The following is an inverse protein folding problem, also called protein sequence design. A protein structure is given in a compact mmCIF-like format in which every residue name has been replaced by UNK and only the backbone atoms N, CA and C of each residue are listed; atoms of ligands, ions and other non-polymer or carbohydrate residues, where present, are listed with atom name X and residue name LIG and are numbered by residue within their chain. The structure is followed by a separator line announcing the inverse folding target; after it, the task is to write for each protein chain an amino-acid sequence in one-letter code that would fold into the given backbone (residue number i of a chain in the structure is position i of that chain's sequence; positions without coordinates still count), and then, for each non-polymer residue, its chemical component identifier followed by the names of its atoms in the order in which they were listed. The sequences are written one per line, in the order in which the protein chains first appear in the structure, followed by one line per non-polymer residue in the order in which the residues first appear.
data_IF_612168060368
#
_entry.id   IF_612168060368
#
_cell.length_a   1.000
_cell.length_b   1.000
_cell.length_c   1.000
_cell.angle_alpha   90.00
_cell.angle_beta   90.00
_cell.angle_gamma   90.00
#
_symmetry.space_group_name_H-M   'P 1'
#
loop_
_entity.id
_entity.type
_entity.pdbx_description
1 polymer ?
#
# COMPACT_ATOMS: atom_id res chain seq x y z
N UNK A 1 -18.56 -8.65 -28.54
CA UNK A 1 -18.58 -10.06 -29.11
C UNK A 1 -19.40 -10.81 -28.44
N UNK A 2 -19.65 -11.98 -28.39
CA UNK A 2 -20.95 -12.77 -28.08
C UNK A 2 -20.58 -13.99 -28.45
N UNK A 3 -20.07 -15.18 -27.36
CA UNK A 3 -20.01 -16.37 -26.99
C UNK A 3 -20.81 -17.28 -26.86
N UNK A 4 -20.68 -18.89 -27.57
CA UNK A 4 -22.12 -19.34 -26.94
C UNK A 4 -21.87 -19.85 -25.59
N UNK A 5 -23.16 -20.18 -25.03
CA UNK A 5 -23.26 -20.17 -23.39
C UNK A 5 -22.51 -21.10 -22.83
N UNK A 6 -21.85 -21.12 -21.70
CA UNK A 6 -20.57 -22.17 -21.16
C UNK A 6 -19.46 -21.97 -22.01
N UNK A 7 -19.14 -21.45 -22.91
CA UNK A 7 -17.62 -21.12 -23.34
C UNK A 7 -16.80 -20.45 -23.30
N UNK A 8 -15.30 -19.80 -24.09
CA UNK A 8 -14.80 -19.34 -23.41
C UNK A 8 -14.38 -17.90 -23.96
N UNK A 9 -13.99 -16.59 -23.35
CA UNK A 9 -13.80 -15.45 -24.48
C UNK A 9 -12.35 -15.19 -24.17
N UNK A 10 -11.05 -15.71 -24.79
CA UNK A 10 -9.55 -15.30 -23.84
C UNK A 10 -8.97 -14.32 -24.99
N UNK A 11 -9.13 -12.99 -24.30
CA UNK A 11 -7.90 -11.45 -24.87
C UNK A 11 -6.84 -12.13 -24.59
N UNK A 12 -5.52 -11.66 -25.46
CA UNK A 12 -4.32 -12.19 -24.29
C UNK A 12 -3.56 -11.95 -25.43
N UNK A 13 -2.15 -10.64 -24.90
CA UNK A 13 -1.69 -10.12 -25.53
C UNK A 13 -0.22 -9.12 -24.91
N UNK A 14 0.54 -8.59 -25.52
CA UNK A 14 1.21 -7.80 -24.53
C UNK A 14 0.50 -6.36 -24.22
N UNK A 15 -0.63 -6.05 -25.00
CA UNK A 15 -1.26 -5.19 -24.30
C UNK A 15 -2.60 -5.47 -24.75
N UNK A 16 -4.01 -5.64 -23.50
CA UNK A 16 -5.22 -5.81 -23.75
C UNK A 16 -6.70 -4.68 -23.59
N UNK A 17 -7.12 -4.45 -24.11
CA UNK A 17 -7.90 -3.41 -23.93
C UNK A 17 -9.12 -3.78 -24.57
N UNK A 18 -10.15 -3.68 -24.38
CA UNK A 18 -11.87 -3.29 -24.33
C UNK A 18 -12.70 -2.33 -24.23
N UNK A 19 -13.01 -1.94 -25.59
CA UNK A 19 -13.89 -0.69 -25.24
C UNK A 19 -15.49 -0.90 -25.94
N UNK A 20 -15.56 -1.99 -26.18
CA UNK A 20 -16.88 -3.09 -26.22
C UNK A 20 -17.36 -3.41 -25.74
N UNK A 21 -18.34 -4.10 -25.82
CA UNK A 21 -19.19 -5.09 -24.97
C UNK A 21 -18.50 -6.72 -25.30
N UNK A 22 -18.42 -7.60 -24.08
CA UNK A 22 -18.02 -8.84 -24.26
C UNK A 22 -19.08 -9.57 -23.45
N UNK A 23 -19.37 -10.51 -24.17
CA UNK A 23 -21.00 -11.70 -23.54
C UNK A 23 -20.64 -12.87 -23.72
N UNK A 24 -20.27 -13.42 -22.39
CA UNK A 24 -20.27 -14.92 -22.18
C UNK A 24 -21.19 -15.95 -21.86
N UNK A 25 -22.78 -16.14 -21.57
CA UNK A 25 -23.69 -16.65 -20.84
C UNK A 25 -23.07 -17.91 -20.50
N UNK A 26 -22.90 -18.11 -18.69
CA UNK A 26 -22.87 -19.17 -18.05
C UNK A 26 -21.11 -19.63 -18.09
N UNK A 27 -20.32 -18.50 -18.93
CA UNK A 27 -18.73 -18.91 -19.44
C UNK A 27 -18.24 -17.86 -18.91
N UNK A 28 -16.85 -17.84 -19.44
CA UNK A 28 -15.72 -17.54 -18.85
C UNK A 28 -14.78 -16.27 -19.88
N UNK A 29 -14.46 -15.05 -19.27
CA UNK A 29 -14.23 -14.25 -19.80
C UNK A 29 -12.38 -13.95 -19.75
N UNK A 30 -11.47 -13.92 -20.19
CA UNK A 30 -10.06 -13.55 -19.87
C UNK A 30 -9.81 -12.44 -20.42
N UNK A 31 -9.03 -11.37 -19.88
CA UNK A 31 -8.49 -10.33 -20.51
C UNK A 31 -6.98 -10.12 -19.89
N UNK A 32 -6.11 -11.02 -20.24
CA UNK A 32 -4.78 -11.18 -20.17
C UNK A 32 -3.44 -10.36 -20.50
N UNK A 33 -2.69 -9.55 -19.88
CA UNK A 33 -1.59 -9.12 -20.29
C UNK A 33 -0.09 -9.39 -19.76
N UNK A 34 0.68 -9.06 -20.52
CA UNK A 34 2.24 -9.49 -20.08
C UNK A 34 3.11 -10.16 -20.83
N UNK A 35 4.26 -10.72 -20.36
CA UNK A 35 5.16 -10.91 -21.16
C UNK A 35 5.18 -12.83 -21.30
N UNK A 36 4.50 -13.18 -20.06
CA UNK A 36 4.21 -14.49 -19.90
C UNK A 36 2.87 -14.75 -19.15
N UNK A 37 1.64 -15.40 -20.02
CA UNK A 37 0.39 -15.37 -18.97
C UNK A 37 0.45 -16.95 -19.14
N UNK A 38 -0.24 -16.67 -17.40
CA UNK A 38 -0.79 -18.42 -17.39
C UNK A 38 -1.82 -18.25 -16.64
N UNK A 39 -2.73 -18.67 -17.41
CA UNK A 39 -4.41 -18.45 -16.84
C UNK A 39 -4.90 -19.35 -15.72
N UNK A 40 -5.05 -18.47 -14.65
CA UNK A 40 -5.40 -19.54 -13.58
C UNK A 40 -6.61 -20.35 -13.77
N UNK A 41 -6.60 -21.43 -13.79
CA UNK A 41 -7.85 -22.35 -13.63
C UNK A 41 -8.79 -21.69 -12.94
N UNK A 42 -9.74 -20.83 -13.10
CA UNK A 42 -10.81 -20.83 -12.48
C UNK A 42 -11.75 -22.65 -12.79
N UNK A 43 -12.30 -22.78 -11.79
CA UNK A 43 -13.40 -23.78 -11.83
C UNK A 43 -14.94 -23.15 -12.80
N UNK A 44 -15.77 -24.69 -13.37
CA UNK A 44 -16.52 -24.09 -14.66
C UNK A 44 -17.71 -23.03 -14.07
N UNK A 45 -17.30 -22.23 -13.56
CA UNK A 45 -18.23 -20.66 -12.92
C UNK A 45 -17.99 -19.69 -13.95
N UNK A 46 -19.33 -18.61 -14.03
CA UNK A 46 -18.60 -17.63 -14.73
C UNK A 46 -18.13 -16.52 -13.81
N UNK A 47 -16.96 -16.17 -14.69
CA UNK A 47 -15.90 -15.58 -14.42
C UNK A 47 -15.50 -14.64 -15.34
N UNK A 48 -14.97 -13.86 -14.63
CA UNK A 48 -14.45 -12.48 -15.64
C UNK A 48 -13.33 -12.35 -15.23
N UNK A 49 -12.21 -12.42 -15.45
CA UNK A 49 -10.14 -12.43 -14.93
C UNK A 49 -10.23 -11.14 -15.92
N UNK A 50 -9.40 -10.47 -15.52
CA UNK A 50 -8.48 -9.15 -15.99
C UNK A 50 -7.21 -9.82 -15.41
N UNK A 51 -5.91 -10.28 -16.18
CA UNK A 51 -4.92 -10.92 -15.01
C UNK A 51 -3.88 -10.51 -15.55
N UNK A 52 -3.25 -9.22 -15.06
CA UNK A 52 -1.18 -9.22 -15.53
C UNK A 52 -0.63 -9.77 -15.23
N UNK A 53 0.37 -10.24 -15.79
CA UNK A 53 1.57 -11.18 -15.84
C UNK A 53 2.49 -10.78 -15.29
N UNK A 54 3.83 -11.21 -14.96
CA UNK A 54 5.04 -11.18 -14.15
C UNK A 54 5.34 -10.23 -15.04
N UNK A 55 6.17 -8.86 -14.28
CA UNK A 55 6.74 -7.86 -14.55
C UNK A 55 6.52 -6.47 -14.57
N UNK A 56 5.11 -6.35 -13.41
CA UNK A 56 5.27 -4.73 -13.60
C UNK A 56 3.87 -4.15 -14.35
N UNK A 57 3.16 -4.63 -14.76
CA UNK A 57 1.84 -4.07 -15.43
C UNK A 57 0.65 -4.03 -14.85
N UNK A 58 -0.37 -2.71 -15.33
CA UNK A 58 -1.34 -2.39 -15.27
C UNK A 58 -3.07 -3.03 -16.08
N UNK A 59 -3.63 -3.00 -14.50
CA UNK A 59 -4.77 -3.46 -14.42
C UNK A 59 -5.91 -2.27 -14.52
N UNK A 60 -6.37 -1.94 -15.76
CA UNK A 60 -7.18 -0.27 -15.37
C UNK A 60 -8.73 -0.52 -15.61
N UNK A 61 -9.55 -0.91 -14.82
CA UNK A 61 -11.28 -0.87 -15.17
C UNK A 61 -11.57 0.37 -14.74
N UNK A 62 -12.60 1.47 -16.05
CA UNK A 62 -13.11 2.51 -16.15
C UNK A 62 -14.29 2.07 -16.27
N UNK A 63 -15.33 0.66 -16.69
CA UNK A 63 -16.34 0.30 -17.35
C UNK A 63 -16.70 -0.71 -16.26
N UNK A 64 -17.73 -1.86 -16.93
CA UNK A 64 -18.57 -2.45 -15.99
C UNK A 64 -18.00 -4.26 -16.44
N UNK A 65 -17.67 -4.86 -15.21
CA UNK A 65 -17.51 -6.30 -15.39
C UNK A 65 -18.44 -6.79 -14.35
N UNK A 66 -19.37 -7.69 -14.99
CA UNK A 66 -20.51 -8.18 -14.52
C UNK A 66 -20.85 -9.71 -14.72
N UNK A 67 -20.85 -10.04 -13.60
CA UNK A 67 -21.10 -11.64 -13.94
C UNK A 67 -22.07 -12.30 -12.93
N UNK A 68 -23.82 -12.47 -13.21
CA UNK A 68 -24.70 -12.49 -12.35
C UNK A 68 -24.79 -14.36 -12.10
N UNK A 69 -24.54 -14.71 -10.73
CA UNK A 69 -25.06 -16.28 -10.63
C UNK A 69 -26.25 -16.76 -10.74
N UNK A 70 -26.19 -18.01 -11.53
CA UNK A 70 -27.19 -18.96 -12.12
C UNK A 70 -27.11 -20.14 -11.56
N UNK A 71 -28.62 -19.77 -10.26
CA UNK A 71 -28.25 -21.03 -9.52
C UNK A 71 -27.70 -21.01 -8.56
N UNK A 72 -27.13 -22.26 -7.64
CA UNK A 72 -25.63 -22.58 -6.95
C UNK A 72 -24.39 -21.86 -7.14
N UNK A 73 -24.04 -21.41 -8.23
CA UNK A 73 -23.03 -21.04 -8.82
C UNK A 73 -22.73 -19.72 -8.79
N UNK A 74 -22.17 -19.29 -7.50
CA UNK A 74 -21.77 -17.81 -7.71
C UNK A 74 -20.48 -17.35 -8.54
N UNK A 75 -20.47 -16.11 -8.83
CA UNK A 75 -19.74 -15.61 -10.15
C UNK A 75 -18.51 -14.90 -9.34
N UNK A 76 -17.73 -15.00 -10.39
CA UNK A 76 -16.06 -14.38 -10.09
C UNK A 76 -15.65 -13.36 -10.73
N UNK A 77 -15.28 -12.50 -10.06
CA UNK A 77 -14.35 -10.89 -10.77
C UNK A 77 -13.08 -10.53 -10.07
N UNK A 78 -12.06 -11.10 -10.85
CA UNK A 78 -10.88 -10.76 -10.26
C UNK A 78 -9.99 -10.06 -11.50
N UNK A 79 -9.70 -8.88 -10.77
CA UNK A 79 -8.72 -7.82 -11.80
C UNK A 79 -7.59 -7.60 -10.71
N UNK A 80 -6.39 -7.89 -11.07
CA UNK A 80 -5.03 -8.24 -10.91
C UNK A 80 -4.04 -7.91 -11.55
N UNK A 81 -3.03 -6.84 -10.90
CA UNK A 81 -1.94 -6.59 -11.71
C UNK A 81 -0.72 -7.66 -10.98
N UNK A 82 0.37 -7.53 -12.17
CA UNK A 82 1.81 -8.34 -11.24
C UNK A 82 1.83 -7.99 -9.40
N UNK A 83 2.10 -8.78 -9.05
CA UNK A 83 2.62 -8.85 -7.53
C UNK A 83 3.66 -7.98 -7.43
N UNK A 84 4.72 -7.79 -7.65
CA UNK A 84 5.99 -7.41 -7.63
C UNK A 84 6.13 -5.84 -7.69
N UNK A 85 5.38 -5.57 -8.91
CA UNK A 85 5.40 -4.05 -9.59
C UNK A 85 4.29 -3.47 -10.04
N UNK A 86 3.13 -3.97 -10.21
CA UNK A 86 1.87 -3.78 -10.76
C UNK A 86 0.77 -2.77 -10.14
N UNK A 87 0.11 -2.10 -10.63
CA UNK A 87 -1.15 -0.94 -10.35
C UNK A 87 -2.09 -1.44 -10.89
N UNK A 88 -3.63 -2.07 -9.77
CA UNK A 88 -4.40 -1.92 -9.95
C UNK A 88 -5.15 -0.92 -9.76
N UNK A 89 -5.82 -0.27 -10.69
CA UNK A 89 -6.58 0.96 -10.78
C UNK A 89 -8.48 0.51 -11.04
N UNK A 90 -9.05 0.91 -10.17
CA UNK A 90 -10.66 0.86 -10.42
C UNK A 90 -10.83 2.37 -10.80
N UNK A 91 -11.07 3.38 -11.81
CA UNK A 91 -11.35 4.14 -12.21
C UNK A 91 -12.95 4.88 -11.07
N UNK A 92 -13.56 5.80 -11.33
CA UNK A 92 -14.84 6.73 -10.72
C UNK A 92 -15.51 6.22 -11.47
N UNK A 93 -15.61 5.00 -12.93
CA UNK A 93 -17.10 4.74 -13.24
C UNK A 93 -16.67 3.35 -13.56
N UNK A 94 -15.97 2.77 -12.88
CA UNK A 94 -15.61 1.10 -12.44
C UNK A 94 -17.11 0.33 -11.61
N UNK A 95 -17.57 -0.60 -12.25
CA UNK A 95 -19.05 -1.03 -11.63
C UNK A 95 -17.98 -2.50 -11.69
N UNK A 96 -18.42 -3.37 -10.66
CA UNK A 96 -17.74 -5.30 -10.46
C UNK A 96 -19.02 -5.40 -10.24
N UNK A 97 -19.86 -6.38 -10.81
CA UNK A 97 -21.28 -6.16 -9.92
C UNK A 97 -21.03 -8.03 -9.76
N UNK A 98 -20.88 -8.80 -8.82
CA UNK A 98 -21.25 -10.52 -8.63
C UNK A 98 -22.47 -10.37 -8.23
N UNK A 99 -23.55 -9.50 -8.10
CA UNK A 99 -24.58 -10.02 -7.15
C UNK A 99 -25.54 -11.07 -7.57
N UNK A 100 -26.29 -11.35 -7.08
CA UNK A 100 -27.11 -12.90 -7.35
C UNK A 100 -28.85 -12.05 -6.91
N UNK A 101 -29.40 -10.99 -7.31
CA UNK A 101 -30.70 -10.28 -6.99
C UNK A 101 -32.01 -11.31 -7.45
N UNK A 102 -31.80 -12.28 -8.62
CA UNK A 102 -32.90 -13.28 -9.11
C UNK A 102 -32.70 -15.13 -8.04
N UNK A 103 -32.15 -14.93 -7.10
CA UNK A 103 -31.69 -16.38 -6.70
C UNK A 103 -29.95 -16.79 -6.39
N UNK A 104 -29.91 -17.31 -5.51
CA UNK A 104 -28.38 -17.90 -5.52
C UNK A 104 -27.64 -17.32 -4.16
N UNK A 105 -26.49 -17.57 -4.50
CA UNK A 105 -25.15 -16.75 -3.57
C UNK A 105 -24.43 -15.47 -4.63
N UNK A 106 -24.21 -14.33 -3.68
CA UNK A 106 -23.66 -13.77 -4.34
C UNK A 106 -22.09 -14.19 -4.51
N UNK A 107 -21.22 -13.76 -5.67
CA UNK A 107 -20.27 -13.73 -6.11
C UNK A 107 -18.88 -13.08 -5.33
N UNK A 108 -17.87 -13.46 -5.86
CA UNK A 108 -16.41 -12.86 -5.35
C UNK A 108 -15.72 -11.84 -6.38
N UNK A 109 -15.38 -10.71 -5.55
CA UNK A 109 -14.80 -9.66 -6.36
C UNK A 109 -13.50 -9.93 -5.61
N UNK A 110 -11.92 -9.96 -6.61
CA UNK A 110 -10.66 -9.80 -5.76
C UNK A 110 -10.20 -8.53 -6.76
N UNK A 111 -10.03 -7.73 -5.85
CA UNK A 111 -9.27 -6.38 -6.64
C UNK A 111 -7.56 -6.60 -5.96
N UNK A 112 -6.59 -7.16 -6.69
CA UNK A 112 -5.31 -7.41 -6.16
C UNK A 112 -3.98 -6.56 -7.39
N UNK A 113 -3.23 -6.21 -6.68
CA UNK A 113 -1.59 -5.72 -7.04
C UNK A 113 -0.84 -5.78 -6.09
N UNK A 114 0.00 -4.91 -6.95
CA UNK A 114 1.34 -4.37 -5.54
C UNK A 114 0.86 -3.03 -5.26
N UNK A 115 0.24 -2.47 -6.14
CA UNK A 115 -0.46 -1.43 -5.87
C UNK A 115 -2.40 -1.20 -5.89
N UNK A 116 -2.97 -1.13 -5.08
CA UNK A 116 -4.49 -0.94 -5.78
C UNK A 116 -5.10 0.53 -5.72
N UNK A 117 -5.94 1.39 -6.38
CA UNK A 117 -6.02 2.79 -6.16
C UNK A 117 -7.42 2.51 -6.56
N UNK A 118 -8.16 2.80 -5.80
CA UNK A 118 -9.71 3.36 -5.64
C UNK A 118 -10.40 4.32 -5.65
N UNK A 119 -10.34 5.19 -7.32
CA UNK A 119 -10.25 6.79 -7.33
C UNK A 119 -11.49 7.55 -6.50
N UNK A 120 -12.79 6.12 -6.55
CA UNK A 120 -13.82 6.44 -5.43
C UNK A 120 -14.31 4.75 -5.23
N UNK A 121 -14.98 4.56 -4.17
CA UNK A 121 -15.62 3.07 -4.08
C UNK A 121 -16.30 2.86 -5.20
N UNK A 122 -15.79 2.13 -6.18
CA UNK A 122 -16.42 1.70 -7.45
C UNK A 122 -17.73 0.73 -6.59
N UNK A 123 -18.87 0.32 -7.00
CA UNK A 123 -19.82 0.28 -6.49
C UNK A 123 -19.17 -1.07 -6.73
N UNK A 124 -18.75 -2.00 -5.87
CA UNK A 124 -18.86 -3.40 -5.17
C UNK A 124 -19.92 -4.43 -4.75
N UNK A 125 -20.78 -4.68 -5.96
CA UNK A 125 -22.06 -5.67 -5.66
C UNK A 125 -21.75 -7.43 -5.60
N UNK A 126 -21.67 -7.59 -4.37
CA UNK A 126 -21.56 -9.01 -4.04
C UNK A 126 -22.73 -9.58 -2.93
N UNK A 127 -24.48 -8.37 -2.97
CA UNK A 127 -25.21 -8.67 -2.34
C UNK A 127 -26.14 -10.14 -3.28
N UNK A 128 -26.90 -10.94 -2.50
CA UNK A 128 -27.75 -11.93 -2.28
C UNK A 128 -29.14 -11.81 -1.46
N UNK A 129 -30.29 -11.58 -2.40
CA UNK A 129 -31.42 -11.44 -1.54
C UNK A 129 -31.57 -12.59 -0.55
N UNK A 130 -31.68 -13.83 -1.63
CA UNK A 130 -32.20 -15.07 -0.67
C UNK A 130 -31.00 -16.33 -0.83
N UNK A 131 -29.74 -15.70 -1.13
CA UNK A 131 -28.78 -16.58 -0.37
C UNK A 131 -27.77 -15.87 0.55
N UNK A 132 -26.43 -16.36 0.42
CA UNK A 132 -25.38 -15.81 1.30
C UNK A 132 -24.89 -14.26 -0.18
N UNK A 133 -24.60 -13.29 0.99
CA UNK A 133 -23.77 -12.40 0.35
C UNK A 133 -22.70 -13.02 0.42
N UNK A 134 -21.88 -12.76 -0.95
CA UNK A 134 -20.84 -12.85 -1.42
C UNK A 134 -19.44 -11.88 -0.93
N UNK A 135 -18.15 -12.25 -1.19
CA UNK A 135 -16.66 -11.94 -0.83
C UNK A 135 -16.28 -10.68 -1.72
N UNK A 136 -15.85 -9.20 -0.67
CA UNK A 136 -15.26 -8.52 -1.66
C UNK A 136 -13.76 -8.74 -1.06
N UNK A 137 -12.51 -8.69 -2.16
CA UNK A 137 -11.21 -8.85 -1.22
C UNK A 137 -10.42 -7.88 -1.93
N UNK A 138 -9.77 -6.94 -1.16
CA UNK A 138 -8.91 -5.64 -1.99
C UNK A 138 -7.75 -5.49 -1.15
N UNK A 139 -6.62 -6.54 -2.14
CA UNK A 139 -5.31 -6.53 -1.44
C UNK A 139 -4.29 -5.39 -2.45
N UNK A 140 -3.57 -4.89 -1.68
CA UNK A 140 -3.32 -4.37 -0.22
C UNK A 140 -4.30 -3.68 0.38
N UNK A 141 -5.01 -4.06 1.24
CA UNK A 141 -5.28 -2.37 2.09
C UNK A 141 -4.91 -1.16 1.78
N UNK A 142 -6.13 -0.31 1.11
CA UNK A 142 -4.73 0.97 1.51
C UNK A 142 -5.75 2.39 2.04
N UNK A 143 -4.73 2.72 3.14
CA UNK A 143 -4.99 3.85 3.74
C UNK A 143 -4.62 5.15 3.10
N UNK A 144 -5.49 6.26 2.70
CA UNK A 144 -4.90 6.97 1.99
C UNK A 144 -5.37 8.67 3.04
N UNK A 145 -4.11 9.43 2.88
CA UNK A 145 -3.63 9.93 3.86
C UNK A 145 -3.58 11.60 3.44
N UNK A 146 -4.42 12.47 3.33
CA UNK A 146 -3.72 13.79 3.15
C UNK A 146 -4.01 15.19 4.51
N UNK A 147 -3.97 14.61 5.31
CA UNK A 147 -3.55 15.60 6.22
C UNK A 147 -2.63 15.21 7.22
N UNK A 148 -1.85 16.08 8.11
CA UNK A 148 -1.10 15.80 9.30
C UNK A 148 -1.59 15.00 9.74
N UNK A 149 -2.66 15.39 10.29
CA UNK A 149 -3.10 14.44 11.68
C UNK A 149 -3.65 13.30 10.88
N UNK A 150 -3.82 12.79 10.15
CA UNK A 150 -4.14 11.33 9.77
C UNK A 150 -2.82 10.97 9.44
N UNK A 151 -1.60 11.32 9.54
CA UNK A 151 -0.21 10.48 9.52
C UNK A 151 -0.04 10.62 10.96
N UNK A 152 -0.10 11.53 11.63
CA UNK A 152 -0.30 11.66 13.21
C UNK A 152 -0.94 10.28 14.14
N UNK A 153 -2.16 10.19 13.44
CA UNK A 153 -3.45 8.86 13.62
C UNK A 153 -2.39 7.57 13.60
N UNK A 154 -1.83 7.34 12.09
CA UNK A 154 -0.71 6.49 11.72
C UNK A 154 0.03 5.92 12.65
N UNK A 155 1.13 7.26 13.07
CA UNK A 155 2.40 7.42 14.28
C UNK A 155 1.74 6.50 15.11
N UNK A 156 0.55 6.85 15.82
CA UNK A 156 -0.31 6.68 17.52
C UNK A 156 -0.79 4.86 17.10
N UNK A 157 -0.62 4.39 15.95
CA UNK A 157 -1.56 3.05 15.67
C UNK A 157 -0.75 2.12 14.94
N UNK A 158 1.12 2.10 14.99
CA UNK A 158 2.26 1.70 13.72
C UNK A 158 1.84 0.11 13.47
N UNK A 159 1.46 -0.71 14.93
CA UNK A 159 1.30 -2.15 15.13
C UNK A 159 0.52 -2.60 13.69
N UNK A 160 -0.24 -1.90 12.89
CA UNK A 160 -0.88 -2.24 11.77
C UNK A 160 0.01 -2.50 10.76
N UNK A 161 0.91 -1.67 10.67
CA UNK A 161 1.90 -1.51 9.46
C UNK A 161 3.19 -2.48 9.73
N UNK A 162 3.47 -2.85 10.81
CA UNK A 162 4.82 -3.51 11.24
C UNK A 162 4.55 -5.10 10.66
N UNK A 163 5.12 -5.50 10.61
CA UNK A 163 5.45 -7.20 10.25
C UNK A 163 3.98 -7.22 9.30
N UNK A 164 3.56 -6.53 8.52
CA UNK A 164 2.05 -6.82 7.96
C UNK A 164 2.38 -6.31 6.30
N UNK A 165 2.00 -7.24 5.31
CA UNK A 165 2.50 -7.47 3.82
C UNK A 165 1.25 -7.06 3.11
N UNK A 166 0.34 -6.89 3.76
CA UNK A 166 -1.23 -6.52 2.92
C UNK A 166 -1.63 -5.20 3.22
N UNK A 167 -1.10 -4.53 3.80
CA UNK A 167 -1.14 -3.21 3.87
C UNK A 167 -0.52 -1.95 3.54
N UNK A 168 -0.80 -0.89 3.25
CA UNK A 168 -0.80 0.25 2.14
C UNK A 168 -0.25 2.14 2.80
N UNK A 169 0.12 2.44 2.66
CA UNK A 169 0.01 4.10 3.02
C UNK A 169 0.00 4.68 1.73
N UNK A 170 -1.09 5.31 1.73
CA UNK A 170 -1.33 6.42 0.13
C UNK A 170 -0.92 7.63 0.71
N UNK A 171 0.25 8.22 0.37
CA UNK A 171 0.37 9.95 0.34
C UNK A 171 -0.63 10.81 -0.64
N UNK A 172 -1.60 11.93 -0.18
CA UNK A 172 -2.18 12.41 -1.19
C UNK A 172 -1.97 13.79 -1.70
N UNK A 173 -0.77 14.52 -0.43
CA UNK A 173 -0.59 15.39 -0.17
C UNK A 173 0.59 16.15 0.67
N UNK A 174 1.12 16.89 0.50
CA UNK A 174 2.13 17.75 1.16
C UNK A 174 2.15 17.72 2.59
N UNK A 175 2.62 16.74 3.80
CA UNK A 175 2.17 16.95 4.80
C UNK A 175 3.31 17.21 6.12
N UNK A 176 2.77 18.61 6.44
CA UNK A 176 3.59 19.15 7.48
C UNK A 176 3.74 18.44 8.63
N UNK A 177 4.69 18.02 9.56
CA UNK A 177 4.73 17.46 10.75
C UNK A 177 5.39 17.98 11.69
N UNK A 178 5.83 19.41 10.94
CA UNK A 178 6.07 20.68 11.98
C UNK A 178 5.78 21.04 13.67
N UNK A 179 6.72 20.33 15.04
CA UNK A 179 6.48 20.52 15.83
C UNK A 179 5.92 18.70 16.28
N UNK A 180 5.80 18.03 15.49
CA UNK A 180 5.06 16.71 16.05
C UNK A 180 6.16 15.43 16.54
N UNK A 181 6.25 14.88 17.37
CA UNK A 181 7.45 14.18 17.61
C UNK A 181 7.43 12.52 17.07
N UNK A 182 7.60 12.59 15.83
CA UNK A 182 7.49 11.03 15.19
C UNK A 182 8.35 10.23 16.28
N UNK A 183 7.50 8.46 15.43
CA UNK A 183 8.63 7.58 16.11
C UNK A 183 8.79 6.85 14.57
N UNK A 184 10.08 6.71 14.42
CA UNK A 184 10.13 5.86 13.45
C UNK A 184 9.34 4.48 12.89
N UNK A 185 8.87 4.34 11.84
CA UNK A 185 8.53 3.11 12.06
C UNK A 185 9.24 1.81 11.61
N UNK A 186 9.49 0.93 12.00
CA UNK A 186 10.06 -0.44 12.20
C UNK A 186 11.40 0.20 12.95
N UNK A 187 11.30 -0.23 14.10
CA UNK A 187 12.56 0.10 15.17
C UNK A 187 13.67 -1.37 15.40
N UNK A 188 13.59 -2.20 14.66
CA UNK A 188 13.97 -3.27 14.26
C UNK A 188 13.59 -4.28 13.74
N UNK A 189 14.12 -5.55 13.94
CA UNK A 189 13.90 -6.48 13.06
C UNK A 189 13.00 -7.81 13.27
N UNK A 190 12.80 -7.35 14.65
CA UNK A 190 11.16 -7.59 15.25
C UNK A 190 10.16 -7.09 15.10
N UNK A 191 10.02 -5.62 14.85
CA UNK A 191 8.87 -4.93 14.35
C UNK A 191 9.59 -3.96 13.41
N UNK A 192 9.66 -5.08 12.06
CA UNK A 192 10.32 -4.11 11.18
C UNK A 192 9.01 -3.67 9.99
N UNK A 193 9.18 -2.39 9.19
CA UNK A 193 8.12 -1.89 8.48
C UNK A 193 8.30 -2.95 7.40
N UNK A 194 7.03 -4.00 7.28
CA UNK A 194 6.57 -4.66 5.61
C UNK A 194 5.72 -4.49 4.77
N UNK A 195 5.46 -3.14 5.25
CA UNK A 195 4.20 -2.43 4.35
C UNK A 195 4.78 -1.80 3.18
N UNK A 196 3.77 -1.43 2.57
CA UNK A 196 4.07 0.13 1.47
C UNK A 196 3.93 1.26 2.02
N UNK A 197 4.14 2.18 1.51
CA UNK A 197 3.99 3.78 1.16
C UNK A 197 4.23 4.30 -0.11
N UNK A 198 3.21 4.69 -0.39
CA UNK A 198 3.47 5.50 -1.76
C UNK A 198 3.28 6.98 -1.38
N UNK A 199 4.31 7.50 -1.31
CA UNK A 199 4.35 8.77 -1.10
C UNK A 199 3.99 9.97 -2.70
N UNK A 200 3.56 9.24 -3.59
CA UNK A 200 2.55 9.74 -4.78
C UNK A 200 3.45 11.54 -5.20
N UNK A 201 5.23 11.40 -4.91
CA UNK A 201 5.79 12.91 -5.39
C UNK A 201 5.76 13.90 -4.36
N UNK A 202 4.54 13.92 -3.16
CA UNK A 202 4.79 14.37 -2.10
C UNK A 202 5.57 14.06 -1.17
N UNK A 203 5.73 15.36 0.12
CA UNK A 203 6.51 15.83 1.03
C UNK A 203 6.02 15.79 2.38
N UNK A 204 6.69 15.37 3.38
CA UNK A 204 6.92 14.81 4.99
C UNK A 204 7.41 15.59 5.55
N UNK A 205 7.63 17.40 6.15
CA UNK A 205 8.60 17.35 6.19
C UNK A 205 8.29 18.30 7.84
N UNK A 206 9.50 18.53 8.57
CA UNK A 206 9.16 19.50 9.81
C UNK A 206 8.83 17.92 11.36
N UNK A 207 9.42 17.11 11.34
CA UNK A 207 9.27 16.32 11.97
C UNK A 207 10.32 16.16 13.08
N UNK A 208 9.80 15.85 14.25
CA UNK A 208 11.39 15.45 15.21
C UNK A 208 11.01 14.30 16.10
N UNK A 209 12.36 13.37 15.88
CA UNK A 209 12.81 12.30 16.55
C UNK A 209 13.88 12.51 17.60
N UNK A 210 12.72 12.18 19.29
CA UNK A 210 13.43 12.48 20.17
C UNK A 210 13.43 14.03 20.47
N UNK A 211 13.86 14.50 21.73
CA UNK A 211 14.58 15.89 22.14
C UNK A 211 15.83 15.86 22.64
N UNK A 212 16.30 17.29 23.30
CA UNK A 212 17.56 17.56 23.83
C UNK A 212 17.07 16.94 25.61
N UNK A 213 16.11 16.82 25.87
CA UNK A 213 15.84 16.80 26.80
C UNK A 213 15.67 15.55 27.49
N UNK A 214 15.36 14.55 26.13
CA UNK A 214 14.57 13.07 26.19
C UNK A 214 14.90 12.32 24.80
N UNK A 215 16.57 12.44 24.42
CA UNK A 215 16.85 11.95 23.26
C UNK A 215 16.18 10.73 22.82
N UNK A 216 16.07 10.15 21.72
CA UNK A 216 16.03 8.71 20.64
C UNK A 216 17.24 8.23 21.38
N UNK A 217 17.05 7.00 22.35
CA UNK A 217 17.51 5.78 22.21
C UNK A 217 17.94 4.71 21.34
N UNK A 218 17.37 4.78 20.51
CA UNK A 218 16.62 3.66 19.39
C UNK A 218 18.24 3.36 18.12
N UNK A 219 18.37 2.00 17.84
CA UNK A 219 19.12 1.83 17.02
C UNK A 219 18.91 2.57 15.24
N UNK A 220 17.54 2.38 15.29
CA UNK A 220 16.93 2.83 14.04
C UNK A 220 16.49 4.05 13.80
N UNK A 221 16.52 4.77 13.61
CA UNK A 221 15.70 6.25 13.18
C UNK A 221 15.45 6.86 11.99
N UNK A 222 14.71 7.95 11.78
CA UNK A 222 14.11 8.25 10.23
C UNK A 222 12.73 7.97 10.04
N UNK A 223 11.93 8.40 9.50
CA UNK A 223 10.80 8.30 9.00
C UNK A 223 10.46 6.82 8.99
N UNK A 224 11.15 5.91 8.36
CA UNK A 224 11.46 4.63 8.57
C UNK A 224 12.56 4.47 9.22
N UNK A 225 12.63 3.65 10.34
CA UNK A 225 13.97 3.30 11.11
C UNK A 225 14.67 1.59 10.54
N UNK A 226 13.86 0.69 10.34
CA UNK A 226 13.77 -0.44 9.33
C UNK A 226 13.00 -1.13 8.57
N UNK A 227 13.80 -1.00 7.35
CA UNK A 227 12.55 -1.47 6.53
C UNK A 227 12.63 -2.83 6.26
N UNK A 228 11.99 -3.84 6.56
CA UNK A 228 11.79 -5.45 6.12
C UNK A 228 11.85 -6.15 4.79
N UNK A 229 12.01 -7.00 4.76
CA UNK A 229 11.97 -7.41 3.26
C UNK A 229 10.85 -7.57 2.23
N UNK A 230 9.89 -7.07 2.78
CA UNK A 230 8.70 -6.90 2.09
C UNK A 230 8.35 -5.21 1.92
N UNK A 231 8.98 -4.36 3.06
CA UNK A 231 8.38 -2.98 2.95
C UNK A 231 9.30 -2.15 1.94
N UNK A 232 8.58 -1.49 1.31
CA UNK A 232 8.57 -0.47 -0.07
C UNK A 232 7.96 0.80 0.44
N UNK A 233 9.05 1.61 0.23
CA UNK A 233 8.84 3.11 0.30
C UNK A 233 8.98 3.80 -0.67
N UNK A 234 8.54 4.52 -1.88
CA UNK A 234 8.44 5.44 -3.05
C UNK A 234 7.93 6.36 -3.24
N UNK A 235 9.10 7.15 -4.02
CA UNK A 235 8.00 8.55 -4.83
C UNK A 235 7.86 9.77 -3.47
N UNK A 236 8.28 9.14 -2.39
CA UNK A 236 7.92 10.11 -1.01
C UNK A 236 8.79 10.62 -0.73
N UNK A 237 9.37 11.84 -0.34
CA UNK A 237 10.22 13.18 0.30
C UNK A 237 10.07 13.24 1.53
N UNK A 238 11.30 13.10 2.08
CA UNK A 238 10.89 13.61 3.96
C UNK A 238 12.22 14.78 3.82
N UNK A 239 12.09 15.40 4.65
CA UNK A 239 12.75 16.80 4.78
C UNK A 239 12.71 17.58 6.14
N UNK A 240 13.31 18.36 6.46
CA UNK A 240 13.53 19.22 7.81
C UNK A 240 13.11 18.51 9.17
N UNK A 241 14.22 17.30 9.09
CA UNK A 241 13.85 16.21 10.39
C UNK A 241 14.92 16.84 11.22
N UNK A 242 14.38 17.09 12.67
CA UNK A 242 15.32 17.32 13.62
C UNK A 242 15.61 15.78 14.38
N UNK A 243 16.45 15.42 14.41
CA UNK A 243 17.26 14.08 15.09
C UNK A 243 17.74 14.21 16.30
N UNK A 244 17.12 14.38 17.48
CA UNK A 244 17.96 13.95 18.76
C UNK A 244 18.21 12.24 18.96
N UNK A 245 19.46 12.41 18.88
CA UNK A 245 20.21 10.53 18.95
C UNK A 245 21.09 10.69 20.49
N UNK A 246 20.75 9.64 21.22
CA UNK A 246 21.40 9.48 22.74
C UNK A 246 22.86 9.10 22.59
N UNK A 247 23.82 9.14 23.38
CA UNK A 247 24.84 9.03 23.22
C UNK A 247 25.18 7.52 24.00
N UNK A 248 24.94 6.48 23.17
CA UNK A 248 25.76 5.24 24.00
C UNK A 248 26.79 5.03 24.14
N UNK A 249 27.30 5.84 25.66
CA UNK A 249 28.34 5.51 26.03
C UNK A 249 28.74 4.46 25.89
N UNK A 250 30.00 3.74 25.40
CA UNK A 250 30.29 2.23 25.06
C UNK A 250 30.51 1.78 26.84
N UNK A 251 30.19 0.59 26.67
CA UNK A 251 30.42 -0.07 28.60
C UNK A 251 31.81 0.04 28.87
N UNK A 252 32.61 0.20 27.89
CA UNK A 252 33.79 0.72 28.62
C UNK A 252 34.41 2.10 28.67
N UNK A 253 34.24 2.94 29.74
CA UNK A 253 35.61 4.24 29.33
C UNK A 253 37.07 3.75 29.37
N UNK A 254 36.98 4.08 27.96
CA UNK A 254 38.54 4.06 27.49
C UNK A 254 38.39 5.97 27.46
N UNK A 255 39.19 6.35 28.67
CA UNK A 255 39.77 7.55 28.95
C UNK A 255 40.58 8.09 27.87
N UNK A 256 40.02 8.26 26.75
CA UNK A 256 41.40 9.24 25.53
C UNK A 256 41.39 10.02 26.41
N UNK A 257 42.71 10.53 27.23
CA UNK A 257 43.62 11.75 27.47
C UNK A 257 44.04 12.42 26.45
N UNK A 258 43.38 13.42 26.76
CA UNK A 258 43.46 14.62 25.19
C UNK A 258 45.04 15.22 26.33
N UNK A 259 46.25 14.96 25.63
CA UNK A 259 47.19 16.00 26.44
C UNK A 259 46.87 17.22 26.14
N UNK A 260 47.05 18.23 27.75
CA UNK A 260 46.45 19.62 27.72
C UNK A 260 47.58 20.38 27.23
N UNK A 261 47.67 20.50 25.70
CA UNK A 261 47.72 22.20 25.19
C UNK A 261 47.54 22.53 24.00
N UNK A 262 46.92 24.01 23.60
CA UNK A 262 46.32 24.83 22.57
C UNK A 262 45.12 24.35 22.16
N UNK A 263 44.15 24.92 22.68
CA UNK A 263 43.98 26.26 21.76
C UNK A 263 43.11 27.00 22.55
N UNK A 264 43.47 28.77 22.96
CA UNK A 264 43.08 29.72 23.84
C UNK A 264 41.56 29.80 23.72
N UNK A 265 40.92 29.93 25.02
CA UNK A 265 39.42 31.28 25.47
C UNK A 265 41.11 31.64 26.59
N UNK A 266 41.03 33.36 25.96
CA UNK A 266 41.11 34.34 26.68
C UNK A 266 40.04 34.70 27.87
N UNK A 267 40.42 34.73 28.86
CA UNK A 267 39.02 35.30 29.69
C UNK A 267 39.94 36.55 30.49
N UNK A 268 39.55 37.56 30.21
CA UNK A 268 39.73 38.72 30.77
C UNK A 268 40.27 38.56 32.22
N UNK A 269 40.97 39.12 32.92
CA UNK A 269 40.50 39.34 34.64
C UNK A 269 39.67 40.22 34.45
N UNK A 270 38.62 39.93 35.72
CA UNK A 270 37.89 41.75 36.29
C UNK A 270 38.88 42.05 37.41
N UNK A 271 39.47 43.01 37.35
CA UNK A 271 40.09 43.63 38.21
C UNK A 271 39.55 44.21 39.35
N UNK A 272 39.40 43.34 40.73
CA UNK A 272 38.89 44.10 42.12
C UNK A 272 39.80 44.02 43.49
N UNK A 273 40.62 45.17 43.13
CA UNK A 273 41.03 45.33 44.24
C UNK A 273 40.72 46.79 44.18
N UNK A 274 39.73 47.24 45.47
CA UNK A 274 40.15 48.18 46.39
C UNK A 274 39.57 48.13 47.93
#
# INVERSE_FOLDING_TARGET
MTAQPGGTVALVGTNVANTGTITVPGGTIVLASGASVVPMSSSPVSSISAVTTTGGGFATDDGVLSVSAAGENAGNIIVQSGMNSGTTTLGPTAVLDASAPNGGNGGEIVVNGHTVVLDETAPLNVSSPYGKSGTVTIDPVVTTVSTASGLEAIDQSQSVYLNDTGVCISITSNLNLGGYSWTPFGTGPSAAFDAVIHGNGHTVPGYTIGTSSSPYMGTYAGFVGYLGATGVIENLRVGRVDLFGGERRPRSSMRVGWPDTVLGISRRPTTQER
#
